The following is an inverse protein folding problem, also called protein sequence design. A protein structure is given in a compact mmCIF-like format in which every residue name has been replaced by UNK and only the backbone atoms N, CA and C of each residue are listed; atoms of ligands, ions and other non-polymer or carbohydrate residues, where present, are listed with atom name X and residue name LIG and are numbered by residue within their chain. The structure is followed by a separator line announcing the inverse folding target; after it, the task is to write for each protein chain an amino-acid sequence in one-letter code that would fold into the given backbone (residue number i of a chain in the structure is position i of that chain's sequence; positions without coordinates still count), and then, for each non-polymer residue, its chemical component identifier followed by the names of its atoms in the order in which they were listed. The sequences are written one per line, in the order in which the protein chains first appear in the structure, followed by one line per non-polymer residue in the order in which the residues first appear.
data_IF_298644904425
#
_entry.id   IF_298644904425
#
_cell.length_a   1.000
_cell.length_b   1.000
_cell.length_c   1.000
_cell.angle_alpha   90.00
_cell.angle_beta   90.00
_cell.angle_gamma   90.00
#
_symmetry.space_group_name_H-M   'P 1'
#
loop_
_entity.id
_entity.type
_entity.pdbx_description
1 polymer ?
#
# COMPACT_ATOMS: atom_id res chain seq x y z
N UNK A 1 1.01 1.97 -32.61
CA UNK A 1 1.93 1.76 -31.22
C UNK A 1 2.27 2.05 -30.18
N UNK A 2 1.56 3.26 -30.06
CA UNK A 2 0.93 3.53 -28.94
C UNK A 2 0.35 2.67 -27.36
N UNK A 3 -0.96 1.61 -28.18
CA UNK A 3 -1.52 0.87 -27.77
C UNK A 3 -0.81 -0.28 -27.14
N UNK A 4 0.26 -0.61 -27.17
CA UNK A 4 1.47 -1.62 -26.76
C UNK A 4 2.32 -1.18 -25.33
N UNK A 5 2.42 0.22 -25.23
CA UNK A 5 3.36 0.62 -24.34
C UNK A 5 2.63 0.62 -22.58
N UNK A 6 1.77 0.70 -23.07
CA UNK A 6 0.52 0.57 -21.99
C UNK A 6 0.77 -0.83 -21.23
N UNK A 7 0.17 -1.99 -21.59
CA UNK A 7 0.46 -3.03 -21.49
C UNK A 7 1.50 -3.82 -20.57
N UNK A 8 3.15 -3.38 -20.78
CA UNK A 8 3.79 -3.86 -19.88
C UNK A 8 4.07 -3.07 -18.54
N UNK A 9 3.21 -1.73 -17.86
CA UNK A 9 3.84 -1.57 -16.94
C UNK A 9 2.66 -1.32 -15.91
N UNK A 10 2.77 -1.62 -14.69
CA UNK A 10 2.54 -1.34 -13.89
C UNK A 10 2.86 -0.97 -12.75
N UNK A 11 1.86 -0.10 -11.88
CA UNK A 11 1.88 0.33 -10.44
C UNK A 11 2.33 -0.37 -9.10
N UNK A 12 2.87 -0.74 -7.88
CA UNK A 12 2.60 -2.11 -7.10
C UNK A 12 1.35 -1.27 -6.10
N UNK A 13 0.86 -0.23 -6.33
CA UNK A 13 -0.44 0.23 -6.35
C UNK A 13 -1.70 -0.48 -6.93
N UNK A 14 -1.27 -0.45 -8.11
CA UNK A 14 -2.23 -1.34 -9.06
C UNK A 14 -2.47 -2.53 -8.73
N UNK A 15 -0.85 -3.27 -8.70
CA UNK A 15 -0.92 -4.73 -8.11
C UNK A 15 -1.71 -5.16 -6.71
N UNK A 16 -1.33 -4.16 -5.72
CA UNK A 16 -2.35 -4.12 -4.19
C UNK A 16 -4.03 -4.18 -4.34
N UNK A 17 -4.42 -3.15 -5.42
CA UNK A 17 -5.80 -2.57 -5.59
C UNK A 17 -6.25 -3.99 -6.38
N UNK A 18 -5.39 -4.63 -7.25
CA UNK A 18 -5.75 -5.93 -7.81
C UNK A 18 -5.91 -7.31 -6.77
N UNK A 19 -4.88 -6.98 -5.82
CA UNK A 19 -5.26 -8.44 -4.58
C UNK A 19 -6.63 -7.98 -3.94
N UNK A 20 -6.63 -6.62 -3.38
CA UNK A 20 -7.93 -6.13 -2.74
C UNK A 20 -9.44 -5.98 -3.47
N UNK A 21 -9.25 -6.20 -5.09
CA UNK A 21 -10.60 -6.08 -5.34
C UNK A 21 -9.74 -6.23 -6.76
N UNK A 22 -10.18 -7.36 -7.27
CA UNK A 22 -9.76 -7.64 -9.04
C UNK A 22 -10.79 -7.11 -9.69
N UNK A 23 -12.25 -7.06 -9.39
CA UNK A 23 -13.14 -6.51 -10.47
C UNK A 23 -13.07 -5.13 -10.57
N UNK A 24 -12.86 -4.12 -9.10
CA UNK A 24 -13.30 -2.87 -9.31
C UNK A 24 -11.59 -2.34 -9.85
N UNK A 25 -10.80 -2.79 -9.50
CA UNK A 25 -9.39 -2.41 -10.07
C UNK A 25 -9.09 -2.82 -11.66
N UNK A 26 -9.44 -3.47 -12.39
CA UNK A 26 -9.82 -3.73 -13.62
C UNK A 26 -10.54 -3.22 -14.62
N UNK A 27 -11.53 -2.99 -13.73
CA UNK A 27 -12.40 -1.74 -14.55
C UNK A 27 -11.55 -0.39 -14.51
N UNK A 28 -11.53 -0.07 -13.29
CA UNK A 28 -10.80 1.14 -12.82
C UNK A 28 -9.36 1.17 -14.21
N UNK A 29 -8.64 -0.12 -14.37
CA UNK A 29 -7.31 -0.13 -15.52
C UNK A 29 -7.85 -0.10 -17.07
N UNK A 30 -8.55 -0.75 -17.35
CA UNK A 30 -9.69 -0.66 -18.56
C UNK A 30 -10.47 0.13 -18.79
N UNK A 31 -10.92 1.52 -18.17
CA UNK A 31 -11.29 2.69 -18.29
C UNK A 31 -9.90 3.77 -18.32
N UNK A 32 -8.88 3.41 -18.02
CA UNK A 32 -7.96 4.14 -18.11
C UNK A 32 -8.11 5.38 -16.91
N UNK A 33 -8.84 4.91 -16.40
CA UNK A 33 -9.37 5.66 -15.25
C UNK A 33 -8.38 6.07 -14.32
N UNK A 34 -7.34 7.20 -14.16
CA UNK A 34 -6.21 7.61 -13.33
C UNK A 34 -6.24 7.12 -12.12
N UNK A 35 -5.69 6.55 -11.12
CA UNK A 35 -6.05 5.90 -10.00
C UNK A 35 -6.10 7.57 -8.74
N UNK A 36 -5.64 8.58 -9.18
CA UNK A 36 -5.82 10.45 -8.47
C UNK A 36 -7.39 10.54 -9.24
N UNK A 37 -8.00 10.20 -10.55
CA UNK A 37 -9.28 10.86 -10.64
C UNK A 37 -10.30 10.86 -9.20
N UNK A 38 -10.67 12.18 -8.68
CA UNK A 38 -11.71 12.30 -7.56
C UNK A 38 -12.82 12.42 -8.52
N UNK A 39 -14.31 12.09 -8.75
CA UNK A 39 -15.47 12.68 -8.91
C UNK A 39 -15.15 14.19 -7.98
N UNK A 40 -14.70 15.24 -8.62
CA UNK A 40 -14.88 16.76 -8.42
C UNK A 40 -16.18 17.22 -8.60
N UNK A 41 -17.19 16.61 -8.90
CA UNK A 41 -18.87 17.04 -8.84
C UNK A 41 -19.55 16.96 -7.12
N UNK A 42 -18.83 16.85 -6.29
CA UNK A 42 -19.31 16.84 -4.69
C UNK A 42 -18.73 18.07 -4.25
N UNK A 43 -18.05 18.78 -4.54
CA UNK A 43 -17.49 19.90 -4.15
C UNK A 43 -18.41 21.62 -3.86
N UNK A 44 -19.59 21.57 -3.38
CA UNK A 44 -20.75 22.15 -3.14
C UNK A 44 -20.64 23.12 -1.84
N UNK A 45 -20.12 22.79 -1.02
CA UNK A 45 -20.35 23.31 0.25
C UNK A 45 -18.50 23.38 1.19
N UNK A 46 -18.47 24.40 2.29
CA UNK A 46 -17.13 24.65 3.09
C UNK A 46 -16.88 22.96 3.90
N UNK A 47 -15.54 22.23 3.64
CA UNK A 47 -15.92 20.99 4.32
C UNK A 47 -15.80 21.22 5.63
N UNK A 48 -16.27 20.61 7.11
CA UNK A 48 -15.91 20.62 8.46
C UNK A 48 -14.75 20.17 8.45
N UNK A 49 -14.36 19.09 7.96
CA UNK A 49 -13.37 18.07 8.32
C UNK A 49 -12.79 18.30 6.87
N UNK A 50 -10.99 17.96 7.05
CA UNK A 50 -11.02 17.29 5.76
C UNK A 50 -11.15 16.11 5.41
N UNK A 51 -11.33 15.84 3.92
CA UNK A 51 -11.38 14.31 3.44
C UNK A 51 -10.45 13.21 4.05
N UNK A 52 -10.28 12.42 4.00
CA UNK A 52 -10.28 11.09 4.70
C UNK A 52 -8.45 10.92 4.15
N UNK A 53 -8.44 10.93 2.51
CA UNK A 53 -7.59 11.17 1.61
C UNK A 53 -6.50 12.15 1.99
N UNK A 54 -6.72 13.25 2.10
CA UNK A 54 -6.10 14.70 2.07
C UNK A 54 -5.69 14.29 3.69
N UNK A 55 -6.47 13.90 5.06
CA UNK A 55 -5.89 14.01 6.02
C UNK A 55 -4.83 12.80 5.96
N UNK A 56 -4.90 11.61 5.39
CA UNK A 56 -3.91 10.64 5.40
C UNK A 56 -2.84 11.29 4.41
N UNK A 57 -2.92 12.13 3.21
CA UNK A 57 -1.99 12.25 2.59
C UNK A 57 -1.17 13.67 3.55
N UNK A 58 -2.02 14.45 4.09
CA UNK A 58 -0.93 15.05 5.10
C UNK A 58 -0.43 14.84 6.32
N UNK A 59 -0.40 13.70 6.90
CA UNK A 59 -0.16 13.04 8.10
C UNK A 59 1.12 12.10 7.61
N UNK A 60 0.54 11.91 6.58
CA UNK A 60 1.98 11.02 5.83
C UNK A 60 3.36 11.68 5.38
N UNK A 61 2.58 12.87 4.94
CA UNK A 61 3.63 13.71 4.33
C UNK A 61 4.67 14.09 5.79
N UNK A 62 3.81 14.74 6.78
CA UNK A 62 4.47 15.33 7.51
C UNK A 62 4.95 14.29 8.36
N UNK A 63 4.77 13.13 8.64
CA UNK A 63 5.60 12.20 9.34
C UNK A 63 7.02 12.08 8.65
N UNK A 64 6.93 11.93 7.04
CA UNK A 64 8.02 11.85 6.08
C UNK A 64 9.00 13.05 6.41
N UNK A 65 8.53 14.33 6.41
CA UNK A 65 9.35 15.24 6.57
C UNK A 65 10.02 15.48 8.22
N UNK A 66 9.69 14.80 9.60
CA UNK A 66 9.64 14.32 10.67
C UNK A 66 11.11 12.95 10.59
N UNK A 67 10.80 12.26 9.69
CA UNK A 67 12.02 11.38 9.01
C UNK A 67 13.31 12.00 8.63
N UNK A 68 12.84 12.81 7.47
CA UNK A 68 13.80 13.34 6.51
C UNK A 68 15.36 14.41 7.34
N UNK A 69 14.44 15.25 8.53
CA UNK A 69 14.87 16.14 9.04
C UNK A 69 16.29 16.21 10.03
N UNK A 70 17.46 16.80 9.99
CA UNK A 70 18.42 16.22 10.80
C UNK A 70 18.64 16.48 12.36
N UNK A 71 17.43 16.90 13.23
CA UNK A 71 16.69 16.78 14.93
C UNK A 71 15.44 16.31 14.76
N UNK A 72 15.32 16.09 15.96
CA UNK A 72 14.07 15.10 16.45
C UNK A 72 12.78 16.31 16.35
N UNK A 73 11.82 15.33 15.37
CA UNK A 73 10.85 16.25 15.20
C UNK A 73 9.91 17.34 15.33
N UNK A 74 10.20 18.45 15.55
CA UNK A 74 9.16 19.54 15.63
C UNK A 74 7.40 19.38 15.00
N UNK A 75 6.82 18.58 15.31
CA UNK A 75 5.62 17.97 14.50
C UNK A 75 4.65 19.07 14.34
N UNK A 76 4.80 20.50 15.61
CA UNK A 76 3.55 21.45 15.14
C UNK A 76 4.17 21.98 14.17
N UNK A 77 6.05 22.95 14.14
CA UNK A 77 6.31 23.44 13.03
C UNK A 77 5.88 23.10 11.77
N UNK A 78 6.52 21.46 11.26
CA UNK A 78 6.50 20.58 10.19
C UNK A 78 5.04 20.44 9.71
N UNK A 79 4.09 20.42 10.50
CA UNK A 79 2.66 20.41 10.31
C UNK A 79 2.76 21.28 9.80
N UNK A 80 2.30 22.93 10.49
CA UNK A 80 2.13 23.97 10.02
C UNK A 80 2.69 24.30 8.53
N UNK A 81 3.89 24.20 8.22
CA UNK A 81 4.42 23.89 7.50
C UNK A 81 4.15 23.05 5.72
N UNK A 82 3.55 22.19 6.12
CA UNK A 82 3.11 21.22 5.36
C UNK A 82 1.22 21.47 5.19
N UNK A 83 0.47 22.63 5.65
CA UNK A 83 -0.56 23.04 5.58
C UNK A 83 -0.73 24.72 5.08
N UNK A 84 0.39 24.99 4.63
CA UNK A 84 1.22 26.36 4.29
C UNK A 84 1.49 25.61 2.76
N UNK A 85 1.45 24.47 2.61
CA UNK A 85 1.93 23.88 0.89
C UNK A 85 0.71 23.94 0.01
N UNK A 86 1.10 23.95 -0.87
CA UNK A 86 -0.14 24.27 -2.42
C UNK A 86 -0.74 22.98 -2.56
N UNK A 87 -0.63 21.89 -1.68
CA UNK A 87 -1.54 20.87 -1.48
C UNK A 87 -2.26 20.41 -1.41
N UNK A 88 -3.15 21.50 -0.58
CA UNK A 88 -3.90 21.29 0.55
C UNK A 88 -4.96 23.03 0.64
N UNK A 89 -4.67 23.78 -0.78
CA UNK A 89 -5.23 24.80 -0.92
C UNK A 89 -6.69 24.87 -1.41
N UNK A 90 -7.95 25.60 -0.29
CA UNK A 90 -9.06 25.21 -0.31
C UNK A 90 -9.84 24.03 0.25
N UNK A 91 -8.85 23.28 1.10
CA UNK A 91 -9.30 22.16 1.19
C UNK A 91 -9.59 21.60 2.88
N UNK A 92 -9.09 23.23 3.54
CA UNK A 92 -8.76 23.26 5.11
C UNK A 92 -10.11 23.63 5.42
N UNK A 93 -10.60 23.51 6.90
CA UNK A 93 -12.10 23.87 8.11
C UNK A 93 -11.62 24.69 8.23
N UNK A 94 -12.56 25.93 8.49
CA UNK A 94 -11.78 26.93 9.05
C UNK A 94 -12.02 27.11 10.55
N UNK A 95 -11.20 28.34 10.88
CA UNK A 95 -11.16 28.53 12.53
C UNK A 95 -11.29 27.33 13.63
N UNK A 96 -12.39 27.26 14.54
CA UNK A 96 -12.37 26.14 15.55
C UNK A 96 -12.17 24.72 14.60
N UNK A 97 -12.74 24.00 13.80
CA UNK A 97 -12.61 22.87 13.63
C UNK A 97 -11.08 22.82 13.32
N UNK A 98 -10.43 23.87 12.75
CA UNK A 98 -8.99 23.91 11.83
C UNK A 98 -8.16 23.44 13.82
N UNK A 99 -8.46 24.16 14.44
CA UNK A 99 -7.36 23.96 15.99
C UNK A 99 -8.04 22.53 16.36
N UNK A 100 -9.11 22.10 16.65
CA UNK A 100 -9.64 20.87 17.07
C UNK A 100 -9.02 19.68 16.10
N UNK A 101 -8.73 19.81 14.71
CA UNK A 101 -8.17 18.89 13.53
C UNK A 101 -6.50 18.87 13.91
N UNK A 102 -5.88 20.24 14.17
CA UNK A 102 -4.40 19.89 14.62
C UNK A 102 -4.03 19.80 15.56
N UNK A 103 -5.26 19.37 16.51
CA UNK A 103 -4.90 18.90 18.10
C UNK A 103 -4.73 17.63 17.88
N UNK A 104 -6.01 16.80 17.02
CA UNK A 104 -5.49 15.38 16.55
C UNK A 104 -4.91 15.29 15.92
N UNK A 105 -4.07 15.80 15.06
CA UNK A 105 -2.93 15.06 14.00
C UNK A 105 -2.01 15.31 14.59
N UNK A 106 -1.98 16.03 15.29
CA UNK A 106 0.03 16.56 16.44
C UNK A 106 -0.31 15.13 17.01
N UNK A 107 -1.01 14.78 18.05
CA UNK A 107 -1.70 13.65 19.15
C UNK A 107 -0.73 12.44 17.88
N UNK A 108 -1.59 12.03 16.86
CA UNK A 108 -1.39 10.96 16.17
C UNK A 108 0.28 11.24 15.63
N UNK A 109 0.86 11.68 15.45
CA UNK A 109 1.95 12.55 14.67
C UNK A 109 2.99 11.71 15.79
N UNK A 110 2.65 12.39 16.99
CA UNK A 110 3.25 12.14 18.34
C UNK A 110 3.24 10.75 18.59
N UNK A 111 2.12 9.86 18.24
CA UNK A 111 1.95 8.64 18.82
C UNK A 111 2.75 7.38 17.89
N UNK A 112 2.83 7.90 16.48
CA UNK A 112 3.58 7.08 16.14
C UNK A 112 4.97 7.43 15.86
N UNK A 113 5.43 8.71 16.29
CA UNK A 113 6.75 8.81 16.86
C UNK A 113 7.11 7.90 17.68
N UNK A 114 6.20 7.41 18.99
CA UNK A 114 6.70 7.04 20.31
C UNK A 114 6.62 5.42 19.99
N UNK A 115 5.64 5.01 19.12
CA UNK A 115 5.66 3.32 19.08
C UNK A 115 6.86 3.18 18.14
N UNK A 116 7.30 4.15 17.29
CA UNK A 116 8.32 3.68 16.33
C UNK A 116 9.42 3.81 17.15
N UNK A 117 9.80 4.57 17.93
CA UNK A 117 11.21 4.55 19.08
C UNK A 117 10.48 3.62 19.89
N UNK A 118 9.57 2.97 20.46
CA UNK A 118 9.64 1.61 21.06
C UNK A 118 10.27 0.50 19.88
N UNK A 119 9.79 0.45 18.78
CA UNK A 119 9.72 -0.56 18.03
C UNK A 119 11.76 -0.65 18.06
N UNK A 120 12.35 0.51 18.35
CA UNK A 120 13.86 0.40 17.94
C UNK A 120 14.81 0.22 19.42
N UNK A 121 13.73 0.32 20.55
CA UNK A 121 14.18 -0.12 21.92
C UNK A 121 15.26 0.62 22.40
N UNK A 122 15.93 1.74 22.67
CA UNK A 122 17.25 2.10 23.19
C UNK A 122 17.93 3.10 22.41
N UNK A 123 17.30 2.99 20.73
CA UNK A 123 17.85 3.66 19.54
C UNK A 123 17.69 5.19 19.91
N UNK A 124 18.27 6.30 19.97
CA UNK A 124 17.62 7.81 19.69
C UNK A 124 17.19 8.09 17.99
N UNK A 125 16.41 9.06 18.24
CA UNK A 125 15.83 9.44 17.21
C UNK A 125 16.98 9.40 15.55
N UNK A 126 18.19 10.22 16.09
CA UNK A 126 19.02 10.56 15.10
C UNK A 126 19.67 8.93 14.26
N UNK A 127 19.97 7.91 15.43
CA UNK A 127 19.81 6.56 14.56
C UNK A 127 18.77 5.76 13.85
N UNK A 128 17.50 6.18 14.41
CA UNK A 128 16.29 5.51 13.41
C UNK A 128 16.29 6.18 12.36
N UNK A 129 16.64 7.58 12.13
CA UNK A 129 16.90 8.58 10.76
C UNK A 129 17.51 8.04 10.05
N UNK A 130 19.16 7.58 10.50
CA UNK A 130 20.16 7.14 9.68
C UNK A 130 19.86 5.45 8.98
N UNK A 131 19.41 4.92 9.89
CA UNK A 131 18.99 3.29 9.19
C UNK A 131 17.58 3.40 7.90
N UNK A 132 16.99 4.91 8.32
CA UNK A 132 15.49 4.55 7.24
C UNK A 132 16.05 5.16 5.58
N UNK A 133 15.46 4.24 5.46
CA UNK A 133 15.56 4.77 3.34
C UNK A 133 13.76 3.86 3.51
N UNK A 134 13.75 5.05 1.62
CA UNK A 134 12.67 5.00 1.00
C UNK A 134 13.32 5.12 -0.33
N UNK A 135 12.87 4.06 -0.83
CA UNK A 135 12.66 3.38 -2.56
C UNK A 135 11.64 3.49 -3.17
N UNK A 136 12.53 4.85 -4.19
CA UNK A 136 11.59 5.16 -5.45
C UNK A 136 12.11 4.66 -6.88
N UNK A 137 11.14 3.46 -7.08
CA UNK A 137 11.23 3.07 -8.03
C UNK A 137 10.87 3.29 -9.56
N UNK A 138 11.11 3.65 -10.49
CA UNK A 138 10.81 4.21 -11.89
C UNK A 138 10.94 5.75 -11.90
N UNK A 139 10.20 6.23 -13.40
CA UNK A 139 10.41 7.30 -13.61
C UNK A 139 9.11 8.34 -12.40
N UNK A 140 9.94 9.14 -12.20
CA UNK A 140 9.08 10.25 -10.74
C UNK A 140 8.87 11.71 -11.83
N UNK A 141 7.79 11.90 -11.50
CA UNK A 141 7.12 13.44 -11.87
C UNK A 141 8.29 14.58 -10.66
N UNK A 142 8.57 15.47 -11.52
CA UNK A 142 9.10 16.81 -10.94
C UNK A 142 8.66 17.67 -9.55
N UNK A 143 7.13 17.25 -9.70
CA UNK A 143 6.57 17.64 -9.08
C UNK A 143 6.53 16.76 -7.48
N UNK A 144 7.08 15.76 -7.31
CA UNK A 144 7.05 14.14 -6.60
C UNK A 144 7.47 15.35 -4.81
N UNK A 145 6.26 15.16 -4.04
CA UNK A 145 6.59 15.56 -3.00
C UNK A 145 8.08 15.75 -2.12
N UNK A 146 8.25 14.06 -2.26
CA UNK A 146 9.81 14.30 -1.35
C UNK A 146 10.65 14.39 -2.09
N UNK A 147 10.61 14.39 -3.50
CA UNK A 147 11.38 15.28 -4.74
C UNK A 147 11.77 16.91 -3.97
N UNK A 148 10.51 17.10 -4.01
CA UNK A 148 10.40 18.95 -3.47
C UNK A 148 10.94 19.45 -2.41
N UNK A 149 10.21 18.31 -1.23
CA UNK A 149 11.10 18.16 -0.20
C UNK A 149 12.53 18.02 0.37
N UNK A 150 12.88 17.01 -0.54
CA UNK A 150 14.03 16.80 -1.02
C UNK A 150 14.98 17.60 -1.06
N UNK A 151 14.23 19.04 -1.83
CA UNK A 151 15.34 20.38 -2.04
C UNK A 151 15.55 21.08 -0.81
N UNK A 152 14.88 20.79 0.49
CA UNK A 152 14.94 21.67 1.65
C UNK A 152 16.05 21.37 2.34
N UNK A 153 16.16 19.58 2.56
CA UNK A 153 17.70 19.32 3.10
C UNK A 153 18.28 18.25 2.42
N UNK A 154 19.75 19.01 2.67
CA UNK A 154 20.41 18.48 1.62
C UNK A 154 21.50 17.30 1.48
N UNK A 155 21.40 16.82 2.76
CA UNK A 155 21.83 15.83 2.86
C UNK A 155 20.97 14.29 2.45
N UNK A 156 19.61 14.58 1.87
CA UNK A 156 18.67 13.59 1.64
C UNK A 156 18.71 12.46 0.48
N UNK A 157 20.04 12.56 -0.01
CA UNK A 157 20.46 11.79 -1.10
C UNK A 157 20.91 10.30 -0.05
N UNK A 158 20.98 10.40 1.34
CA UNK A 158 20.90 8.69 2.34
C UNK A 158 19.59 8.48 2.57
N UNK A 159 18.72 9.22 2.55
CA UNK A 159 17.00 8.70 2.75
C UNK A 159 16.75 7.84 1.57
N UNK A 160 16.45 8.82 0.45
CA UNK A 160 15.76 8.81 -0.77
C UNK A 160 16.40 8.15 -1.39
N UNK A 161 15.80 6.45 -1.84
CA UNK A 161 16.75 5.84 -3.07
C UNK A 161 16.04 5.45 -4.14
N UNK A 162 16.41 6.30 -5.00
CA UNK A 162 16.27 6.88 -6.41
C UNK A 162 16.78 5.20 -7.43
N UNK A 163 15.91 4.24 -7.89
CA UNK A 163 15.62 2.93 -8.01
C UNK A 163 15.59 3.00 -9.70
N UNK A 164 15.90 2.15 -10.57
CA UNK A 164 14.85 1.77 -11.95
C UNK A 164 13.61 0.68 -11.48
N UNK A 165 12.66 1.18 -12.17
CA UNK A 165 11.93 0.04 -12.03
C UNK A 165 11.97 -1.09 -12.43
N UNK A 166 11.63 -2.26 -11.56
CA UNK A 166 11.77 -3.67 -11.42
C UNK A 166 11.40 -4.07 -13.11
N UNK A 167 12.25 -4.53 -13.73
CA UNK A 167 11.86 -5.24 -15.07
C UNK A 167 12.16 -6.37 -14.69
N UNK A 168 11.11 -7.01 -15.41
CA UNK A 168 11.03 -8.80 -15.56
C UNK A 168 10.55 -8.96 -16.83
N UNK A 169 11.58 -9.57 -17.61
CA UNK A 169 11.49 -9.92 -19.23
C UNK A 169 10.64 -10.66 -19.56
N UNK A 170 9.90 -10.43 -20.71
CA UNK A 170 9.61 -10.67 -21.74
C UNK A 170 9.78 -12.43 -21.92
N UNK A 171 8.60 -12.92 -21.47
CA UNK A 171 8.26 -14.53 -21.55
C UNK A 171 8.05 -15.01 -23.60
N UNK A 172 9.39 -14.99 -23.97
CA UNK A 172 9.52 -15.79 -25.32
C UNK A 172 8.85 -17.11 -25.64
N UNK A 173 8.58 -17.93 -24.41
CA UNK A 173 7.83 -19.16 -24.96
C UNK A 173 5.90 -18.76 -24.99
N UNK A 174 5.77 -17.63 -24.34
CA UNK A 174 4.52 -17.47 -24.13
C UNK A 174 3.38 -16.15 -24.81
N UNK A 175 4.98 -15.56 -25.83
CA UNK A 175 4.31 -14.34 -26.42
C UNK A 175 3.95 -13.67 -25.31
N UNK A 176 4.15 -13.11 -23.84
CA UNK A 176 3.54 -12.42 -22.61
C UNK A 176 4.35 -11.22 -23.18
N UNK A 177 4.46 -10.09 -23.09
CA UNK A 177 4.79 -9.15 -23.31
C UNK A 177 5.85 -8.91 -21.45
N UNK A 178 7.21 -7.90 -21.78
CA UNK A 178 7.95 -7.90 -20.37
C UNK A 178 7.28 -6.58 -19.54
N UNK A 179 6.89 -7.00 -18.50
CA UNK A 179 6.80 -6.37 -16.83
C UNK A 179 7.51 -5.54 -16.57
N UNK A 180 7.16 -4.50 -16.28
CA UNK A 180 8.05 -3.13 -15.48
C UNK A 180 6.98 -2.64 -14.32
N UNK A 181 7.52 -3.13 -13.32
CA UNK A 181 6.77 -2.23 -12.39
C UNK A 181 7.47 -1.11 -11.48
N UNK A 182 6.70 -0.09 -11.29
CA UNK A 182 7.05 1.14 -10.50
C UNK A 182 6.69 0.93 -9.13
N UNK A 183 7.06 2.17 -8.23
CA UNK A 183 6.62 2.00 -7.01
C UNK A 183 6.92 2.80 -5.87
N UNK A 184 6.42 3.80 -4.89
CA UNK A 184 7.34 3.67 -4.16
C UNK A 184 7.43 2.85 -2.43
N UNK A 185 8.05 2.93 -1.97
CA UNK A 185 8.25 1.69 -0.81
C UNK A 185 7.72 2.25 -0.03
N UNK A 186 7.59 1.44 1.23
CA UNK A 186 7.18 1.63 2.67
C UNK A 186 8.60 2.13 3.19
N UNK A 187 8.65 2.61 4.86
CA UNK A 187 9.44 3.09 4.89
C UNK A 187 10.71 1.54 5.57
N UNK A 188 12.08 1.72 5.15
CA UNK A 188 12.68 0.29 5.60
C UNK A 188 13.72 0.86 6.29
N UNK A 189 13.86 0.25 7.49
CA UNK A 189 14.88 0.49 8.12
C UNK A 189 16.24 -0.31 8.04
N UNK A 190 17.22 -0.37 7.93
CA UNK A 190 18.28 -1.14 7.37
C UNK A 190 19.04 -0.89 8.96
N UNK A 191 19.38 -1.54 9.89
CA UNK A 191 19.82 -1.67 10.68
C UNK A 191 21.28 -3.07 10.35
N UNK A 192 22.46 -2.63 10.30
CA UNK A 192 23.75 -3.06 10.47
C UNK A 192 23.90 -4.31 11.49
N UNK A 193 23.31 -4.51 12.44
CA UNK A 193 23.40 -4.87 14.31
C UNK A 193 21.83 -5.83 14.67
N UNK A 194 20.95 -5.12 13.80
CA UNK A 194 19.74 -5.92 13.68
C UNK A 194 19.20 -6.54 12.62
N UNK A 195 17.93 -6.92 12.34
CA UNK A 195 16.80 -7.27 11.55
C UNK A 195 16.11 -6.10 11.07
N UNK A 196 16.12 -6.35 9.74
CA UNK A 196 15.60 -5.18 8.79
C UNK A 196 14.09 -4.77 9.44
N UNK A 197 13.51 -3.68 9.91
CA UNK A 197 12.22 -3.73 9.23
C UNK A 197 11.44 -2.58 8.29
N UNK A 198 10.43 -2.71 8.17
CA UNK A 198 9.65 -2.31 7.28
C UNK A 198 8.21 -1.90 7.87
N UNK A 199 8.08 -0.48 7.76
CA UNK A 199 6.91 0.56 8.36
C UNK A 199 6.12 0.86 8.05
N UNK A 200 4.77 0.42 8.18
CA UNK A 200 3.22 0.84 7.55
C UNK A 200 2.59 1.79 8.77
N UNK A 201 2.41 3.26 8.43
CA UNK A 201 1.62 4.05 9.00
C UNK A 201 0.36 4.36 8.86
N UNK A 202 -0.54 4.31 9.93
CA UNK A 202 -2.29 4.22 9.74
C UNK A 202 -2.67 4.92 10.81
N UNK A 203 -3.99 5.86 10.01
CA UNK A 203 -4.73 6.92 10.72
C UNK A 203 -5.65 6.21 11.66
N UNK A 204 -6.37 5.01 11.23
CA UNK A 204 -8.37 5.01 11.51
C UNK A 204 -7.71 3.26 12.74
N UNK A 205 -6.47 3.04 12.40
CA UNK A 205 -6.25 1.58 13.18
C UNK A 205 -5.43 0.89 12.11
N UNK A 206 -5.04 -0.72 12.79
CA UNK A 206 -4.27 -1.80 11.53
C UNK A 206 -5.21 -2.11 11.35
N UNK A 207 -5.44 -2.71 9.68
CA UNK A 207 -6.25 -3.50 8.85
C UNK A 207 -5.38 -4.76 8.53
N UNK A 208 -6.14 -6.01 7.54
CA UNK A 208 -5.50 -6.55 7.41
C UNK A 208 -4.26 -6.58 5.87
N UNK A 209 -5.68 -5.71 5.47
CA UNK A 209 -4.54 -4.82 4.02
C UNK A 209 -3.64 -4.34 4.24
N UNK A 210 -2.77 -3.65 4.91
CA UNK A 210 -1.90 -2.84 5.66
C UNK A 210 -0.58 -4.08 5.59
N UNK A 211 -0.95 -5.48 5.90
CA UNK A 211 0.23 -6.17 6.24
C UNK A 211 0.43 -6.82 4.64
N UNK A 212 -1.40 -6.83 3.58
CA UNK A 212 -0.38 -6.91 2.15
C UNK A 212 0.35 -5.77 1.68
N UNK A 213 -0.02 -4.59 2.00
CA UNK A 213 0.85 -3.68 1.23
C UNK A 213 2.43 -4.27 1.70
N UNK A 214 2.65 -4.15 3.21
CA UNK A 214 4.30 -4.11 3.56
C UNK A 214 4.82 -6.09 2.97
N UNK A 215 3.80 -6.78 2.71
CA UNK A 215 4.05 -7.87 2.17
C UNK A 215 4.86 -7.72 0.27
N UNK A 216 3.63 -6.66 -0.44
CA UNK A 216 4.35 -6.78 -1.39
C UNK A 216 5.52 -6.01 -1.71
N UNK A 217 5.60 -4.89 -0.59
CA UNK A 217 6.31 -3.97 -0.58
C UNK A 217 7.96 -5.01 -0.54
N UNK A 218 8.40 -5.88 0.74
CA UNK A 218 9.08 -6.45 0.49
C UNK A 218 9.43 -7.69 -0.54
N UNK A 219 8.62 -8.04 -1.31
CA UNK A 219 8.65 -8.96 -2.50
C UNK A 219 8.81 -8.40 -3.34
N UNK A 220 8.09 -6.72 -3.83
CA UNK A 220 8.68 -5.78 -4.59
C UNK A 220 10.42 -5.81 -4.56
N UNK A 221 10.74 -4.96 -3.29
CA UNK A 221 12.67 -4.66 -3.33
C UNK A 221 13.35 -6.47 -2.61
N UNK A 222 12.85 -7.24 -3.15
CA UNK A 222 13.76 -8.39 -2.80
C UNK A 222 13.95 -8.83 -4.20
N UNK A 223 12.77 -8.80 -5.08
CA UNK A 223 12.70 -9.21 -6.60
C UNK A 223 13.84 -7.87 -7.03
N UNK A 224 13.68 -7.04 -7.14
CA UNK A 224 14.66 -5.74 -7.15
C UNK A 224 16.19 -6.20 -7.16
N UNK A 225 16.53 -6.97 -6.13
CA UNK A 225 17.53 -7.45 -5.43
C UNK A 225 18.21 -6.02 -4.96
N UNK A 226 17.36 -5.24 -3.77
CA UNK A 226 17.16 -4.39 -2.99
C UNK A 226 17.39 -4.23 -1.91
N UNK A 227 16.91 -5.49 -1.17
CA UNK A 227 17.19 -6.14 0.09
C UNK A 227 17.55 -7.85 -0.19
N UNK A 228 18.50 -7.93 0.23
CA UNK A 228 18.93 -9.22 -0.19
C UNK A 228 18.29 -10.25 0.61
N UNK A 229 18.36 -11.56 -0.67
CA UNK A 229 17.44 -12.42 -0.38
C UNK A 229 17.07 -13.33 1.02
N UNK A 230 15.97 -14.21 1.39
CA UNK A 230 16.49 -14.62 2.76
C UNK A 230 16.64 -14.06 4.12
N UNK A 231 16.57 -12.65 3.69
CA UNK A 231 16.87 -11.37 5.13
C UNK A 231 15.11 -11.43 5.41
N UNK A 232 15.14 -11.63 7.22
CA UNK A 232 13.92 -11.90 8.22
C UNK A 232 13.78 -10.28 8.08
N UNK A 233 12.89 -9.78 7.44
CA UNK A 233 11.95 -8.69 7.52
C UNK A 233 11.06 -8.71 8.78
N UNK A 234 11.27 -7.77 9.63
CA UNK A 234 10.28 -6.95 10.35
C UNK A 234 9.50 -6.67 9.77
N UNK A 235 8.24 -6.43 9.35
CA UNK A 235 6.58 -5.94 8.99
C UNK A 235 6.27 -5.67 10.00
N UNK A 236 5.94 -4.23 10.20
CA UNK A 236 5.59 -3.24 11.27
C UNK A 236 4.35 -2.59 10.74
N UNK A 237 3.09 -2.34 11.14
CA UNK A 237 1.70 -1.73 11.61
C UNK A 237 1.93 -1.13 12.47
N UNK A 238 1.99 0.50 12.22
CA UNK A 238 1.96 1.38 13.48
C UNK A 238 0.43 2.18 12.96
N UNK A 239 -0.04 2.21 14.45
CA UNK A 239 -1.32 3.42 14.65
C UNK A 239 -1.19 4.51 15.81
N UNK A 240 -2.10 5.38 15.61
CA UNK A 240 -1.97 6.36 17.10
C UNK A 240 -2.16 5.53 18.00
N UNK A 241 -2.79 4.33 18.22
CA UNK A 241 -3.06 3.45 19.91
C UNK A 241 -2.01 2.70 19.74
N UNK A 242 -1.57 1.71 18.70
CA UNK A 242 -0.89 0.76 18.96
C UNK A 242 -0.13 0.24 17.99
N UNK A 243 1.23 -0.23 17.86
CA UNK A 243 1.99 -1.26 17.23
C UNK A 243 1.64 -3.10 16.66
N UNK A 244 1.71 -3.25 15.50
CA UNK A 244 1.82 -4.60 15.78
C UNK A 244 3.11 -5.38 14.89
N UNK A 245 3.98 -6.40 15.04
CA UNK A 245 4.66 -6.87 13.43
C UNK A 245 4.23 -8.22 13.77
N UNK A 246 4.94 -8.43 12.60
CA UNK A 246 5.43 -10.22 11.87
C UNK A 246 6.30 -10.07 11.09
N UNK A 247 7.06 -11.61 11.28
CA UNK A 247 8.37 -11.59 10.76
C UNK A 247 7.57 -11.69 9.30
N UNK A 248 8.56 -11.74 8.27
CA UNK A 248 8.69 -12.46 7.00
C UNK A 248 9.95 -12.43 6.57
N UNK A 249 10.33 -13.46 6.30
CA UNK A 249 11.21 -14.63 5.70
C UNK A 249 11.47 -14.19 4.14
N UNK A 250 12.21 -13.17 3.62
CA UNK A 250 12.04 -13.12 2.37
C UNK A 250 12.54 -14.05 1.73
N UNK A 251 11.69 -14.38 0.40
CA UNK A 251 11.68 -15.50 -0.62
C UNK A 251 13.26 -15.57 -1.42
N UNK A 252 13.67 -16.49 -2.03
CA UNK A 252 14.80 -16.10 -2.88
C UNK A 252 14.31 -15.02 -4.13
N UNK A 253 15.11 -14.33 -5.01
CA UNK A 253 14.79 -13.60 -5.42
C UNK A 253 13.64 -13.88 -7.04
N UNK A 254 14.15 -14.82 -7.24
CA UNK A 254 13.36 -15.96 -8.46
C UNK A 254 12.15 -15.87 -8.24
N UNK A 255 11.52 -16.39 -6.86
CA UNK A 255 10.73 -16.58 -6.38
C UNK A 255 9.45 -15.29 -6.21
N UNK A 256 10.05 -14.59 -5.74
CA UNK A 256 9.84 -12.86 -5.78
C UNK A 256 9.00 -12.40 -7.07
N UNK A 257 10.11 -12.83 -7.74
CA UNK A 257 9.89 -11.91 -9.30
C UNK A 257 9.06 -12.61 -10.31
N UNK A 258 8.45 -14.61 -10.14
CA UNK A 258 7.57 -15.28 -10.59
C UNK A 258 6.52 -14.72 -9.85
N UNK A 259 6.29 -14.92 -8.57
CA UNK A 259 5.15 -14.11 -8.14
C UNK A 259 5.04 -12.74 -8.54
N UNK A 260 5.45 -12.13 -8.94
CA UNK A 260 4.66 -10.70 -8.96
C UNK A 260 4.49 -10.70 -10.91
N UNK A 261 5.13 -11.40 -11.35
CA UNK A 261 5.23 -11.86 -12.84
C UNK A 261 3.95 -12.41 -12.94
N UNK A 262 3.30 -13.12 -12.25
CA UNK A 262 2.22 -14.15 -12.18
C UNK A 262 1.33 -12.83 -11.98
N UNK A 263 0.94 -12.30 -10.74
CA UNK A 263 0.21 -11.23 -10.36
C UNK A 263 -0.54 -10.50 -11.59
N UNK A 264 1.16 -9.93 -12.27
CA UNK A 264 0.71 -8.62 -13.81
C UNK A 264 0.10 -9.07 -14.71
N UNK A 265 0.15 -10.57 -14.95
CA UNK A 265 -0.07 -11.70 -16.00
C UNK A 265 -1.70 -11.66 -15.77
N UNK A 266 -2.01 -12.05 -14.65
CA UNK A 266 -3.60 -12.25 -13.90
C UNK A 266 -4.19 -11.31 -14.10
N UNK A 267 -3.94 -9.68 -13.88
CA UNK A 267 -4.35 -8.62 -14.05
C UNK A 267 -4.25 -7.97 -15.30
N UNK A 268 -3.74 -8.60 -16.45
CA UNK A 268 -3.77 -8.52 -18.00
C UNK A 268 -5.20 -8.96 -18.05
N UNK A 269 -5.19 -10.15 -17.86
CA UNK A 269 -6.43 -11.11 -18.44
C UNK A 269 -7.67 -10.24 -18.26
N UNK A 270 -8.12 -10.27 -19.02
CA UNK A 270 -9.68 -9.68 -19.16
C UNK A 270 -10.34 -10.55 -18.26
N UNK A 271 -10.09 -11.83 -18.38
CA UNK A 271 -11.28 -12.92 -17.82
C UNK A 271 -10.76 -12.69 -15.91
N UNK A 272 -9.99 -12.20 -15.52
CA UNK A 272 -9.68 -11.86 -13.98
C UNK A 272 -10.65 -10.61 -13.20
N UNK A 273 -11.23 -9.97 -14.30
CA UNK A 273 -12.01 -8.60 -13.42
C UNK A 273 -13.47 -10.04 -12.57
N UNK A 274 -13.11 -10.32 -11.52
CA UNK A 274 -14.03 -11.03 -11.15
C UNK A 274 -14.63 -10.70 -9.57
N UNK A 275 -15.32 -10.84 -9.05
CA UNK A 275 -15.87 -10.96 -7.99
C UNK A 275 -15.29 -11.78 -6.85
N UNK A 276 -14.41 -11.17 -6.43
CA UNK A 276 -13.16 -12.05 -5.58
C UNK A 276 -12.78 -11.09 -4.64
N UNK A 277 -13.32 -10.36 -3.61
CA UNK A 277 -12.93 -9.40 -2.47
C UNK A 277 -12.23 -10.02 -1.64
N UNK A 278 -10.97 -8.85 -1.08
CA UNK A 278 -9.66 -9.53 -0.30
C UNK A 278 -10.29 -10.29 1.41
N UNK A 279 -11.77 -8.95 1.54
CA UNK A 279 -11.98 -9.48 2.80
C UNK A 279 -12.72 -11.16 2.80
N UNK A 280 -13.32 -11.53 1.53
CA UNK A 280 -14.26 -12.80 1.49
C UNK A 280 -12.78 -14.47 1.61
N UNK A 281 -11.46 -13.83 0.92
CA UNK A 281 -10.15 -14.08 0.76
C UNK A 281 -9.70 -15.07 2.10
N UNK A 282 -9.31 -13.44 3.36
CA UNK A 282 -9.00 -13.84 4.53
C UNK A 282 -9.89 -14.09 5.39
N UNK A 283 -11.23 -14.12 5.05
CA UNK A 283 -12.12 -15.22 6.05
C UNK A 283 -12.01 -16.32 5.73
N UNK A 284 -12.12 -16.92 4.24
CA UNK A 284 -12.18 -18.65 4.25
C UNK A 284 -11.18 -18.90 4.56
N UNK A 285 -10.04 -18.08 4.55
CA UNK A 285 -8.91 -18.71 4.50
C UNK A 285 -8.49 -19.87 5.66
N UNK A 286 -9.59 -18.72 7.29
CA UNK A 286 -9.51 -19.14 8.21
C UNK A 286 -10.33 -20.77 8.34
N UNK A 287 -10.62 -21.18 7.34
CA UNK A 287 -11.77 -22.35 7.16
C UNK A 287 -11.07 -23.65 6.96
N UNK A 288 -9.69 -23.49 6.30
CA UNK A 288 -8.93 -24.34 5.37
C UNK A 288 -9.74 -25.19 4.94
N UNK A 289 -10.75 -24.61 4.22
CA UNK A 289 -11.31 -25.35 2.89
C UNK A 289 -10.60 -26.51 1.56
N UNK A 290 -11.02 -27.14 1.64
CA UNK A 290 -11.02 -27.81 0.09
C UNK A 290 -11.82 -27.26 -0.92
N UNK A 291 -10.27 -27.61 -2.29
CA UNK A 291 -10.76 -27.01 -3.47
C UNK A 291 -12.50 -27.12 -3.88
N UNK A 292 -13.38 -28.58 -3.44
CA UNK A 292 -14.61 -28.85 -3.89
C UNK A 292 -15.52 -28.06 -2.96
N UNK A 293 -15.33 -27.67 -1.71
CA UNK A 293 -15.81 -26.59 -0.78
C UNK A 293 -15.95 -25.10 -1.11
N UNK A 294 -14.57 -24.38 -1.48
CA UNK A 294 -14.52 -23.26 -2.04
C UNK A 294 -15.60 -22.35 -2.73
N UNK A 295 -16.43 -22.86 -3.65
CA UNK A 295 -17.17 -22.05 -4.16
C UNK A 295 -18.31 -21.85 -3.76
N UNK A 296 -19.07 -22.99 -3.09
CA UNK A 296 -20.08 -22.69 -2.53
C UNK A 296 -20.29 -21.53 -0.97
N UNK A 297 -18.71 -21.93 -0.47
CA UNK A 297 -18.50 -20.83 0.92
C UNK A 297 -18.30 -19.39 0.33
N UNK A 298 -17.81 -19.50 -0.89
CA UNK A 298 -17.35 -17.71 -1.49
C UNK A 298 -18.63 -17.33 -1.88
N UNK A 299 -20.13 -17.94 -2.45
CA UNK A 299 -21.49 -17.54 -2.35
C UNK A 299 -22.51 -17.41 -1.34
N UNK A 300 -21.75 -18.27 -0.04
CA UNK A 300 -22.90 -17.88 0.91
C UNK A 300 -22.05 -16.63 1.60
N UNK A 301 -20.65 -16.23 1.73
CA UNK A 301 -20.06 -15.36 2.40
C UNK A 301 -20.53 -13.81 1.39
N UNK A 302 -20.37 -14.15 0.17
CA UNK A 302 -20.86 -13.24 -0.53
C UNK A 302 -22.39 -12.46 -0.43
N UNK A 303 -23.40 -13.15 -0.27
CA UNK A 303 -25.10 -13.50 0.23
C UNK A 303 -24.93 -12.62 1.04
N UNK A 304 -24.21 -13.09 2.56
CA UNK A 304 -24.29 -12.83 3.87
C UNK A 304 -23.42 -11.05 3.85
N UNK A 305 -22.85 -10.59 3.12
CA UNK A 305 -21.90 -9.16 2.90
C UNK A 305 -22.67 -8.23 2.27
N UNK A 306 -23.42 -9.25 1.43
CA UNK A 306 -24.70 -7.71 0.42
C UNK A 306 -26.15 -8.05 0.90
N UNK A 307 -26.31 -9.10 1.94
CA UNK A 307 -27.55 -8.47 2.48
C UNK A 307 -27.74 -7.85 3.39
N UNK A 308 -26.22 -7.58 3.96
CA UNK A 308 -26.02 -6.97 5.46
C UNK A 308 -25.41 -5.41 5.42
N UNK A 309 -26.52 -4.31 5.55
CA UNK A 309 -26.21 -3.09 5.23
C UNK A 309 -25.10 -2.23 6.09
N UNK A 310 -24.45 -3.32 6.76
CA UNK A 310 -23.59 -2.56 7.60
C UNK A 310 -21.90 -3.17 7.29
N UNK A 311 -22.11 -3.89 6.55
CA UNK A 311 -20.98 -4.88 5.50
C UNK A 311 -20.10 -3.96 4.75
N UNK A 312 -19.10 -3.70 4.94
CA UNK A 312 -18.14 -3.11 3.89
C UNK A 312 -17.64 -3.74 3.59
N UNK A 313 -17.09 -3.96 2.29
CA UNK A 313 -16.27 -4.60 1.44
C UNK A 313 -15.59 -4.42 -0.15
N UNK A 314 -14.23 -4.39 -0.38
CA UNK A 314 -13.95 -3.85 -1.53
C UNK A 314 -14.65 -3.35 -2.64
N UNK A 315 -15.45 -4.22 -3.16
CA UNK A 315 -15.94 -4.43 -4.31
C UNK A 315 -17.52 -3.60 -4.67
N UNK A 316 -18.08 -3.31 -3.24
CA UNK A 316 -18.97 -2.07 -3.19
C UNK A 316 -18.08 -0.58 -3.60
N UNK A 317 -17.01 0.41 -3.69
CA UNK A 317 -16.38 1.00 -3.89
C UNK A 317 -15.66 0.73 -4.98
N UNK A 318 -16.08 1.70 -6.35
CA UNK A 318 -15.44 1.18 -7.37
C UNK A 318 -16.21 2.22 -9.02
N UNK A 319 -15.95 1.75 -9.72
CA UNK A 319 -16.25 2.56 -11.01
C UNK A 319 -17.71 1.80 -11.67
N UNK A 320 -17.51 0.46 -11.03
CA UNK A 320 -18.86 -0.39 -11.43
C UNK A 320 -19.79 -0.49 -10.12
N UNK A 321 -20.65 -0.13 -10.70
CA UNK A 321 -22.10 0.81 -9.64
C UNK A 321 -22.64 -0.69 -8.94
N UNK A 322 -22.69 -2.16 -10.02
CA UNK A 322 -23.67 -3.38 -9.47
C UNK A 322 -23.11 -4.42 -9.40
N UNK A 323 -21.76 -4.61 -8.10
CA UNK A 323 -20.54 -5.51 -8.19
C UNK A 323 -21.21 -6.68 -8.30
N UNK A 324 -22.70 -7.07 -7.58
CA UNK A 324 -23.45 -8.24 -7.75
C UNK A 324 -23.56 -9.11 -8.75
N UNK A 325 -23.32 -8.50 -9.82
CA UNK A 325 -23.84 -8.77 -10.87
C UNK A 325 -22.28 -9.71 -12.26
N UNK A 326 -21.35 -9.42 -11.28
CA UNK A 326 -20.18 -9.73 -11.97
C UNK A 326 -19.82 -11.27 -11.64
N UNK A 327 -18.97 -12.15 -12.70
CA UNK A 327 -18.96 -13.17 -12.21
C UNK A 327 -17.81 -13.29 -11.62
N UNK A 328 -18.02 -14.48 -10.89
CA UNK A 328 -17.36 -15.27 -9.87
C UNK A 328 -15.79 -15.97 -10.65
N UNK A 329 -14.72 -16.29 -9.67
CA UNK A 329 -13.80 -17.35 -10.42
C UNK A 329 -14.19 -18.52 -10.76
N UNK A 330 -14.07 -18.95 -11.80
CA UNK A 330 -14.64 -20.75 -11.95
C UNK A 330 -13.43 -21.60 -11.01
N UNK A 331 -12.47 -21.18 -11.05
CA UNK A 331 -11.75 -21.92 -9.78
C UNK A 331 -11.06 -21.11 -8.70
N UNK A 332 -11.86 -20.45 -7.63
CA UNK A 332 -11.97 -19.71 -6.25
C UNK A 332 -10.42 -20.10 -5.65
N UNK A 333 -10.44 -21.22 -5.43
CA UNK A 333 -9.59 -22.03 -4.72
C UNK A 333 -7.76 -21.53 -5.06
N UNK A 334 -7.88 -22.12 -6.64
CA UNK A 334 -6.75 -22.18 -7.36
C UNK A 334 -6.81 -20.15 -7.52
N UNK A 335 -7.62 -19.55 -7.35
CA UNK A 335 -7.04 -18.49 -7.97
C UNK A 335 -6.51 -17.23 -6.75
N UNK A 336 -7.27 -18.03 -5.20
CA UNK A 336 -6.46 -17.75 -3.99
C UNK A 336 -5.28 -18.24 -3.71
N UNK A 337 -4.61 -19.56 -3.68
CA UNK A 337 -3.40 -19.88 -4.25
C UNK A 337 -2.88 -19.33 -4.71
N UNK A 338 -3.04 -18.98 -6.07
CA UNK A 338 -2.15 -18.03 -6.79
C UNK A 338 -1.80 -16.49 -6.54
N UNK A 339 -3.04 -15.64 -5.93
CA UNK A 339 -3.10 -14.76 -5.30
C UNK A 339 -2.12 -14.78 -4.00
N UNK A 340 -2.66 -15.24 -3.12
CA UNK A 340 -2.10 -15.28 -1.69
C UNK A 340 -1.59 -16.30 -1.17
N UNK A 341 -1.01 -17.36 -2.19
CA UNK A 341 -0.28 -18.46 -1.25
C UNK A 341 0.70 -18.24 -1.25
N UNK A 342 1.52 -17.20 -1.45
CA UNK A 342 2.32 -16.94 -1.31
C UNK A 342 2.72 -15.82 0.13
N UNK A 343 1.98 -15.16 0.14
CA UNK A 343 1.92 -14.71 1.12
C UNK A 343 1.32 -15.31 2.43
N UNK A 344 0.25 -16.41 2.21
CA UNK A 344 -0.04 -17.27 3.60
C UNK A 344 0.77 -17.73 4.08
N UNK A 345 1.93 -18.42 2.72
CA UNK A 345 3.41 -19.25 3.47
C UNK A 345 4.33 -18.25 4.31
N UNK A 346 4.47 -17.27 4.25
CA UNK A 346 5.21 -16.24 4.65
C UNK A 346 5.26 -15.90 5.86
N UNK A 347 3.60 -14.77 5.59
CA UNK A 347 3.59 -13.94 7.20
C UNK A 347 2.32 -14.78 7.21
N UNK A 348 1.68 -15.84 7.21
CA UNK A 348 0.32 -16.30 7.66
C UNK A 348 -0.61 -15.43 7.18
N UNK A 349 -2.19 -15.46 7.79
CA UNK A 349 -3.51 -14.73 7.12
C UNK A 349 -3.19 -13.50 8.25
N UNK A 350 -3.48 -12.60 7.14
CA UNK A 350 -4.04 -11.18 8.01
C UNK A 350 -4.75 -11.30 8.69
N UNK A 351 -5.57 -11.97 8.55
CA UNK A 351 -6.97 -11.67 9.47
C UNK A 351 -7.27 -12.29 10.57
N UNK A 352 -6.23 -13.33 10.93
CA UNK A 352 -6.40 -13.69 12.53
C UNK A 352 -5.14 -12.93 13.13
#
# INVERSE_FOLDING_TARGET
EEEFEGKGNFSLNQLRAFLECPLQSNAKRRLFLPEDEEDLTRMVHEPVSLEPLYEWQLLQKTFDLGLLGATGPDWIQLYREMLDSSLLVGALPTALFEDAMRRKHIEILSSWERHLRDLFQGKDWSEIQTAARKYLQGPLREDHPLLQFGKIFPDNNQFLQLKPALQIPECKVDEQPGINIRGESEWTFEDPQDSWKMVHFSIRGIRPKHWIRLFLNGVHLAAGGIIPEHTNLLLSCVSAEKYETKEFLLPDRLTCRDYLAKLAYDMRDPASAELFPVEAVLELQKDHLSAEDWPQRLEQWLEEAFENPRSRFSSEYGPLDFPEEAKRPDDPKGTMENRFGLLFNTIGNPGT
#
